data_IF_712264233293
#
_entry.id   IF_712264233293
#
_cell.length_a   1.000
_cell.length_b   1.000
_cell.length_c   1.000
_cell.angle_alpha   90.00
_cell.angle_beta   90.00
_cell.angle_gamma   90.00
#
_symmetry.space_group_name_H-M   'P 1'
#
loop_
_entity.id
_entity.type
_entity.pdbx_description
1 polymer ?
#
# COMPACT_ATOMS: atom_id res chain seq x y z
N UNK A 1 -15.71 3.65 -16.91
CA UNK A 1 -14.10 3.30 -17.20
C UNK A 1 -12.78 3.66 -16.31
N UNK A 2 -13.17 2.55 -15.24
CA UNK A 2 -11.78 2.70 -14.16
C UNK A 2 -10.86 2.44 -14.93
N UNK A 3 -10.01 3.47 -14.44
CA UNK A 3 -8.83 3.26 -14.92
C UNK A 3 -7.68 3.07 -13.50
N UNK A 4 -7.31 1.73 -13.88
CA UNK A 4 -6.48 1.23 -12.78
C UNK A 4 -5.42 2.47 -12.70
N UNK A 5 -4.99 2.81 -11.58
CA UNK A 5 -3.52 3.65 -11.70
C UNK A 5 -2.30 2.61 -11.07
N UNK A 6 -1.53 2.65 -12.26
CA UNK A 6 -0.30 2.10 -12.45
C UNK A 6 0.72 2.67 -11.39
N UNK A 7 0.93 1.91 -9.97
CA UNK A 7 2.00 2.03 -9.18
C UNK A 7 3.02 1.31 -10.17
N UNK A 8 3.56 2.01 -10.85
CA UNK A 8 5.18 2.06 -11.43
C UNK A 8 6.17 3.27 -11.18
N UNK A 9 6.29 3.20 -9.62
CA UNK A 9 7.39 4.14 -9.48
C UNK A 9 8.83 4.26 -9.40
N UNK A 10 8.76 4.57 -10.42
CA UNK A 10 10.61 4.64 -10.66
C UNK A 10 11.06 4.69 -8.98
N UNK A 11 11.81 4.06 -8.95
CA UNK A 11 12.63 4.94 -7.51
C UNK A 11 13.73 5.45 -8.11
N UNK A 12 13.97 6.79 -7.13
CA UNK A 12 15.10 7.55 -8.15
C UNK A 12 16.98 6.95 -7.77
N UNK A 13 16.62 5.79 -7.18
CA UNK A 13 17.96 5.15 -6.74
C UNK A 13 18.24 3.94 -7.94
N UNK A 14 17.48 3.51 -8.90
CA UNK A 14 17.42 2.41 -9.38
C UNK A 14 18.54 2.72 -10.64
N UNK A 15 19.91 1.75 -10.87
CA UNK A 15 20.39 1.95 -12.04
C UNK A 15 19.51 1.69 -12.99
N UNK A 16 20.00 2.27 -14.15
CA UNK A 16 19.44 2.22 -15.64
C UNK A 16 18.90 0.91 -16.14
N UNK A 17 19.76 -0.42 -15.67
CA UNK A 17 19.84 -1.54 -15.97
C UNK A 17 18.98 -2.09 -14.93
N UNK A 18 18.04 -1.77 -13.71
CA UNK A 18 17.53 -2.34 -12.87
C UNK A 18 16.02 -3.27 -13.88
N UNK A 19 16.25 -4.53 -13.67
CA UNK A 19 15.18 -5.16 -14.35
C UNK A 19 13.26 -4.85 -13.44
N UNK A 20 13.88 -4.41 -12.44
CA UNK A 20 12.53 -3.89 -11.33
C UNK A 20 12.36 -5.22 -10.96
N UNK A 21 11.78 -5.07 -9.30
CA UNK A 21 11.30 -5.55 -8.35
C UNK A 21 10.99 -6.89 -8.94
N UNK A 22 9.18 -6.44 -10.05
CA UNK A 22 8.21 -7.97 -10.49
C UNK A 22 8.72 -8.91 -11.32
N UNK A 23 10.01 -8.10 -11.90
CA UNK A 23 10.83 -9.20 -13.33
C UNK A 23 11.02 -10.55 -12.70
N UNK A 24 10.94 -11.66 -13.72
CA UNK A 24 11.14 -12.95 -12.91
C UNK A 24 13.27 -13.28 -13.10
N UNK A 25 14.03 -11.71 -14.09
CA UNK A 25 15.27 -11.87 -13.68
C UNK A 25 15.61 -11.06 -12.43
N UNK A 26 14.73 -10.25 -11.18
CA UNK A 26 14.99 -9.46 -10.24
C UNK A 26 16.17 -10.19 -9.26
N UNK A 27 17.28 -10.13 -8.74
CA UNK A 27 18.01 -10.70 -8.00
C UNK A 27 18.70 -11.24 -8.84
N UNK A 28 18.66 -11.94 -9.97
CA UNK A 28 19.63 -12.77 -11.05
C UNK A 28 20.29 -12.10 -12.10
N UNK A 29 19.80 -11.02 -12.42
CA UNK A 29 20.72 -10.58 -13.97
C UNK A 29 21.60 -10.05 -13.31
N UNK A 30 22.94 -9.65 -14.34
CA UNK A 30 24.02 -9.15 -13.91
C UNK A 30 23.86 -7.80 -13.34
N UNK A 31 22.83 -6.80 -14.13
CA UNK A 31 21.87 -5.14 -13.40
C UNK A 31 21.97 -5.56 -11.73
N UNK A 32 21.72 -6.56 -11.32
CA UNK A 32 21.28 -6.97 -9.67
C UNK A 32 23.04 -7.28 -8.98
N UNK A 33 23.94 -7.56 -9.42
CA UNK A 33 25.20 -7.94 -8.47
C UNK A 33 26.01 -6.54 -7.71
N UNK A 34 25.59 -7.01 -6.28
CA UNK A 34 26.12 -5.71 -5.50
C UNK A 34 24.94 -4.82 -5.63
N UNK A 35 23.78 -4.83 -5.28
CA UNK A 35 22.85 -4.28 -5.29
C UNK A 35 22.23 -4.84 -3.74
N UNK A 36 22.03 -4.11 -2.64
CA UNK A 36 21.31 -3.90 -1.17
C UNK A 36 20.36 -4.95 -1.53
N UNK A 37 19.20 -4.73 -2.25
CA UNK A 37 18.38 -6.01 -1.94
C UNK A 37 18.54 -7.28 -2.98
N UNK A 38 19.42 -7.60 -3.58
CA UNK A 38 19.50 -8.68 -4.26
C UNK A 38 19.03 -10.09 -3.91
N UNK A 39 19.09 -10.51 -2.67
CA UNK A 39 18.73 -11.56 -2.15
C UNK A 39 17.17 -11.81 -2.16
N UNK A 40 16.65 -10.10 -1.84
CA UNK A 40 15.24 -10.02 -1.71
C UNK A 40 14.77 -9.73 -2.33
N UNK A 41 15.12 -9.45 -3.85
CA UNK A 41 14.56 -9.31 -4.97
C UNK A 41 14.77 -11.21 -5.73
N UNK A 42 15.58 -11.87 -5.45
CA UNK A 42 16.12 -13.12 -6.10
C UNK A 42 15.01 -13.83 -5.42
N UNK A 43 14.27 -13.98 -3.90
CA UNK A 43 13.28 -14.84 -3.33
C UNK A 43 12.18 -14.41 -3.29
N UNK A 44 11.74 -13.38 -3.15
CA UNK A 44 10.50 -12.12 -2.98
C UNK A 44 9.40 -12.58 -4.38
N UNK A 45 8.35 -13.10 -3.81
CA UNK A 45 7.35 -13.61 -4.44
C UNK A 45 6.93 -12.65 -5.52
N UNK A 46 6.70 -13.05 -6.90
CA UNK A 46 6.52 -11.84 -8.12
C UNK A 46 5.46 -12.14 -8.53
N UNK A 47 4.23 -11.07 -9.05
CA UNK A 47 3.29 -10.77 -9.37
C UNK A 47 2.19 -10.06 -8.06
N UNK A 48 0.85 -10.22 -8.48
CA UNK A 48 0.43 -9.49 -7.51
C UNK A 48 -0.11 -10.42 -6.16
N UNK A 49 0.10 -9.82 -5.13
CA UNK A 49 -0.28 -10.65 -3.72
C UNK A 49 -1.79 -11.27 -3.96
N UNK A 50 -1.51 -12.59 -3.70
CA UNK A 50 -2.79 -13.61 -3.77
C UNK A 50 -4.08 -13.02 -2.71
N UNK A 51 -3.93 -12.54 -1.73
CA UNK A 51 -4.41 -11.91 -1.00
C UNK A 51 -5.84 -10.99 -2.04
N UNK A 52 -4.98 -10.21 -2.80
CA UNK A 52 -5.59 -8.93 -3.38
C UNK A 52 -7.03 -9.18 -4.11
N UNK A 53 -7.33 -10.36 -4.29
CA UNK A 53 -8.67 -10.44 -4.69
C UNK A 53 -9.47 -11.07 -3.38
N UNK A 54 -9.06 -11.41 -2.04
CA UNK A 54 -10.17 -11.76 -1.38
C UNK A 54 -10.05 -10.15 -0.61
N UNK A 55 -9.41 -9.45 -0.39
CA UNK A 55 -9.13 -7.79 -0.20
C UNK A 55 -10.79 -7.23 -0.51
N UNK A 56 -10.42 -7.43 -2.11
CA UNK A 56 -11.29 -6.78 -3.11
C UNK A 56 -12.70 -7.13 -2.70
N UNK A 57 -12.85 -8.45 -2.30
CA UNK A 57 -13.96 -9.32 -2.52
C UNK A 57 -14.73 -8.63 -0.86
N UNK A 58 -13.98 -8.71 0.17
CA UNK A 58 -14.19 -8.04 1.40
C UNK A 58 -14.91 -6.50 1.37
N UNK A 59 -14.22 -5.75 0.43
CA UNK A 59 -14.03 -4.46 0.67
C UNK A 59 -15.18 -4.01 -0.76
N UNK A 60 -15.76 -4.80 -0.90
CA UNK A 60 -16.67 -4.81 -2.26
C UNK A 60 -17.88 -3.60 -1.74
N UNK A 61 -18.38 -3.76 -0.27
CA UNK A 61 -19.87 -3.28 0.02
C UNK A 61 -19.16 -2.33 1.03
N UNK A 62 -17.94 -1.74 1.19
CA UNK A 62 -17.33 -0.28 1.53
C UNK A 62 -17.54 0.37 0.66
N UNK A 63 -18.33 1.49 0.46
CA UNK A 63 -19.24 2.23 -0.62
C UNK A 63 -18.26 3.57 -0.45
N UNK A 64 -16.90 3.75 0.74
CA UNK A 64 -16.80 4.79 0.66
C UNK A 64 -15.28 4.40 1.80
N UNK A 65 -13.98 4.96 1.18
CA UNK A 65 -12.75 4.59 2.18
C UNK A 65 -11.98 6.06 2.08
N UNK A 66 -11.93 6.35 3.63
CA UNK A 66 -11.53 7.45 3.36
C UNK A 66 -10.33 7.07 4.66
N UNK A 67 -8.91 8.09 4.20
CA UNK A 67 -7.59 7.70 4.52
C UNK A 67 -6.99 8.83 4.80
N UNK A 68 -6.96 8.69 6.52
CA UNK A 68 -6.46 10.10 7.38
C UNK A 68 -4.93 9.77 7.87
N UNK A 69 -4.24 10.90 6.82
CA UNK A 69 -2.36 11.04 7.35
C UNK A 69 -1.85 11.73 7.68
N UNK A 70 -0.59 11.52 8.13
CA UNK A 70 -0.21 13.19 9.13
C UNK A 70 1.59 12.62 8.63
N UNK A 71 2.64 13.90 8.37
CA UNK A 71 3.57 13.75 8.39
C UNK A 71 4.36 13.95 9.75
N UNK A 72 3.91 14.01 11.02
CA UNK A 72 3.87 14.30 12.43
C UNK A 72 3.10 13.48 13.02
N UNK A 73 3.92 12.97 14.36
CA UNK A 73 3.62 12.41 15.96
C UNK A 73 2.51 13.84 16.17
N UNK A 74 1.59 13.16 17.31
CA UNK A 74 0.56 14.35 18.01
C UNK A 74 0.11 15.08 17.37
N UNK A 75 -0.53 14.96 16.27
CA UNK A 75 -1.81 16.08 15.72
C UNK A 75 -2.93 15.45 15.93
N UNK A 76 -2.97 15.03 16.18
CA UNK A 76 -4.27 14.56 16.78
C UNK A 76 -5.33 13.46 15.60
N UNK A 77 -4.55 12.84 14.66
CA UNK A 77 -4.81 11.37 13.79
C UNK A 77 -6.07 10.71 14.30
N UNK A 78 -5.91 10.06 15.28
CA UNK A 78 -6.30 9.35 15.65
C UNK A 78 -7.70 9.77 16.62
N UNK A 79 -7.51 10.90 17.01
CA UNK A 79 -8.83 11.26 17.87
C UNK A 79 -9.68 11.95 16.36
N UNK A 80 -9.07 12.64 15.55
CA UNK A 80 -10.01 13.13 14.29
C UNK A 80 -10.94 11.92 13.86
N UNK A 81 -10.11 11.00 13.77
CA UNK A 81 -10.81 9.65 12.75
C UNK A 81 -11.71 9.29 13.82
N UNK A 82 -11.86 8.84 15.05
CA UNK A 82 -12.30 8.37 16.22
C UNK A 82 -13.70 9.53 15.60
N UNK A 83 -13.47 10.77 15.89
CA UNK A 83 -14.87 11.75 15.91
C UNK A 83 -15.16 11.59 14.45
N UNK A 84 -14.67 11.73 13.72
CA UNK A 84 -15.29 11.65 12.38
C UNK A 84 -16.29 10.00 12.13
N UNK A 85 -15.74 8.94 12.77
CA UNK A 85 -16.43 7.73 12.55
C UNK A 85 -17.49 8.07 13.67
N UNK A 86 -17.81 8.86 14.56
CA UNK A 86 -18.53 8.94 15.63
C UNK A 86 -19.96 9.94 15.14
N UNK A 87 -19.22 10.72 14.60
CA UNK A 87 -20.51 11.82 13.60
C UNK A 87 -21.13 11.45 12.14
N UNK A 88 -20.48 10.26 11.97
CA UNK A 88 -20.93 9.82 10.95
C UNK A 88 -22.27 8.62 11.00
N UNK A 89 -21.69 7.99 12.13
CA UNK A 89 -22.39 6.98 12.88
C UNK A 89 -23.91 7.90 13.05
N UNK A 90 -23.51 8.76 13.61
CA UNK A 90 -24.86 9.34 14.50
C UNK A 90 -25.66 10.68 13.41
N UNK A 91 -25.52 10.31 11.78
CA UNK A 91 -26.01 10.38 10.51
C UNK A 91 -26.33 9.14 10.03
N UNK A 92 -26.74 7.99 10.89
CA UNK A 92 -27.11 6.94 10.16
C UNK A 92 -26.56 6.22 9.24
N UNK A 93 -25.24 6.44 8.92
CA UNK A 93 -24.34 5.48 8.23
C UNK A 93 -23.71 4.19 8.96
N UNK A 94 -23.76 3.47 8.20
CA UNK A 94 -22.75 2.10 8.72
C UNK A 94 -21.11 2.42 8.69
N UNK A 95 -20.59 2.82 9.76
CA UNK A 95 -19.17 2.99 9.62
C UNK A 95 -18.51 1.64 10.17
N UNK A 96 -17.02 1.43 9.75
CA UNK A 96 -16.19 0.68 10.46
C UNK A 96 -14.92 1.83 10.80
N UNK A 97 -13.94 1.71 11.87
CA UNK A 97 -12.58 2.30 12.01
C UNK A 97 -11.56 1.43 12.02
N UNK A 98 -10.92 1.37 11.01
CA UNK A 98 -9.56 0.57 10.63
C UNK A 98 -8.25 1.50 11.01
N UNK A 99 -7.60 1.09 12.58
CA UNK A 99 -6.81 2.08 12.82
C UNK A 99 -5.23 0.89 12.16
N UNK A 100 -4.58 1.65 11.12
CA UNK A 100 -3.01 1.38 10.83
C UNK A 100 -2.13 2.28 11.11
N UNK A 101 -1.62 1.73 12.13
CA UNK A 101 -0.21 2.47 12.94
C UNK A 101 0.98 1.97 12.29
N UNK A 102 0.96 2.88 11.27
CA UNK A 102 2.20 2.79 9.83
C UNK A 102 3.34 3.70 10.63
N UNK A 103 3.32 4.74 11.23
CA UNK A 103 3.94 5.89 11.50
C UNK A 103 3.59 6.40 13.41
N UNK A 104 3.89 5.41 14.14
CA UNK A 104 4.36 6.01 15.64
C UNK A 104 4.84 7.35 15.14
#
# INVERSE_FOLDING_TARGET
KMENGGYGEIIEDANEHCPGPESESAGKSDACQGCPNQKVCASAPKGPDPDLIVIAERMATVKHKILVLSGKGGVGKSTFSAQLSFALAAMDYEVGLLDIDICG
#
